data_IF_663332208469
#
_entry.id   IF_663332208469
#
_cell.length_a   1.000
_cell.length_b   1.000
_cell.length_c   1.000
_cell.angle_alpha   90.00
_cell.angle_beta   90.00
_cell.angle_gamma   90.00
#
_symmetry.space_group_name_H-M   'P 1'
#
loop_
_entity.id
_entity.type
_entity.pdbx_description
1 polymer ?
#
# COMPACT_ATOMS: atom_id res chain seq x y z
N UNK A 1 16.47 15.75 -13.63
CA UNK A 1 15.21 15.47 -12.48
C UNK A 1 15.18 14.04 -13.58
N UNK A 2 15.59 12.57 -12.57
CA UNK A 2 15.39 11.23 -12.78
C UNK A 2 13.87 10.80 -12.71
N UNK A 3 13.15 10.76 -13.45
CA UNK A 3 11.46 10.59 -13.65
C UNK A 3 11.81 8.97 -12.90
N UNK A 4 11.13 9.04 -11.47
CA UNK A 4 11.21 7.59 -11.14
C UNK A 4 9.66 6.82 -12.30
N UNK A 5 10.40 5.88 -12.92
CA UNK A 5 9.78 5.09 -13.42
C UNK A 5 8.13 3.68 -12.70
N UNK A 6 8.16 3.75 -13.35
CA UNK A 6 7.24 2.14 -12.48
C UNK A 6 8.11 1.73 -12.43
N UNK A 7 8.99 0.92 -12.86
CA UNK A 7 10.41 -0.17 -12.66
C UNK A 7 10.93 0.22 -11.83
N UNK A 8 11.34 1.42 -11.49
CA UNK A 8 12.29 1.95 -10.47
C UNK A 8 11.76 1.67 -9.37
N UNK A 9 11.08 1.78 -9.24
CA UNK A 9 9.72 1.45 -7.83
C UNK A 9 9.91 0.27 -7.67
N UNK A 10 9.23 -0.58 -8.31
CA UNK A 10 9.16 -2.02 -8.64
C UNK A 10 10.46 -3.13 -8.12
N UNK A 11 12.17 -2.32 -8.90
CA UNK A 11 13.09 -2.81 -8.49
C UNK A 11 13.22 -2.75 -7.00
N UNK A 12 12.97 -1.51 -6.19
CA UNK A 12 13.30 -1.35 -4.81
C UNK A 12 12.17 -2.16 -4.14
N UNK A 13 11.02 -2.64 -4.37
CA UNK A 13 10.24 -3.55 -3.59
C UNK A 13 10.45 -5.19 -4.21
N UNK A 14 10.97 -5.49 -5.09
CA UNK A 14 11.06 -6.86 -5.49
C UNK A 14 12.79 -7.50 -4.80
N UNK A 15 13.60 -6.19 -4.52
CA UNK A 15 14.61 -6.27 -3.39
C UNK A 15 14.35 -6.77 -2.01
N UNK A 16 13.34 -6.98 -1.21
CA UNK A 16 12.52 -7.23 0.08
C UNK A 16 11.63 -8.47 -0.27
N UNK A 17 12.20 -9.35 -1.47
CA UNK A 17 11.35 -10.62 -1.58
C UNK A 17 12.09 -11.83 -0.94
N UNK A 18 11.54 -12.47 0.34
CA UNK A 18 11.83 -12.87 1.01
C UNK A 18 13.11 -14.19 0.41
N UNK A 19 14.23 -13.67 0.92
CA UNK A 19 15.42 -14.89 0.87
C UNK A 19 15.34 -15.90 1.75
N UNK A 20 15.17 -16.97 0.73
CA UNK A 20 14.90 -18.66 0.75
C UNK A 20 14.58 -18.99 2.31
N UNK A 21 14.43 -18.26 3.10
CA UNK A 21 13.77 -18.72 4.50
C UNK A 21 12.80 -17.79 5.10
N UNK A 22 12.10 -17.92 4.77
CA UNK A 22 10.83 -17.14 5.34
C UNK A 22 10.18 -18.05 6.64
N UNK A 23 10.16 -17.44 7.86
CA UNK A 23 9.66 -18.27 9.22
C UNK A 23 8.49 -18.91 8.89
N UNK A 24 8.09 -20.33 8.93
CA UNK A 24 6.71 -20.98 8.84
C UNK A 24 6.03 -19.99 9.75
N UNK A 25 4.95 -19.59 9.38
CA UNK A 25 3.91 -18.88 9.70
C UNK A 25 3.06 -20.07 11.31
N UNK A 26 3.30 -19.51 12.52
CA UNK A 26 2.93 -19.99 13.95
C UNK A 26 1.28 -20.32 13.43
N UNK A 27 0.81 -21.78 13.99
CA UNK A 27 -0.20 -22.38 14.13
C UNK A 27 -1.45 -21.86 14.95
N UNK A 28 -1.57 -20.65 14.66
CA UNK A 28 -2.81 -19.88 15.22
C UNK A 28 -2.87 -18.26 15.18
N UNK A 29 -2.78 -17.93 14.45
CA UNK A 29 -3.15 -16.49 14.08
C UNK A 29 -4.69 -15.80 14.50
N UNK A 30 -4.27 -15.65 16.17
CA UNK A 30 -4.76 -14.72 16.79
C UNK A 30 -4.82 -12.86 16.19
N UNK A 31 -5.90 -12.85 15.79
CA UNK A 31 -6.04 -11.23 14.82
C UNK A 31 -5.93 -10.39 16.14
N UNK A 32 -4.78 -9.32 15.96
CA UNK A 32 -4.44 -8.25 17.37
C UNK A 32 -5.43 -7.28 17.49
N UNK A 33 -5.22 -5.91 18.06
CA UNK A 33 -6.24 -5.08 18.37
C UNK A 33 -5.40 -4.07 16.89
N UNK A 34 -6.58 -3.29 16.50
CA UNK A 34 -6.27 -2.27 16.12
C UNK A 34 -4.85 -1.12 16.46
N UNK A 35 -3.69 -0.76 15.30
CA UNK A 35 -2.66 -0.21 16.20
C UNK A 35 -3.20 1.36 15.57
N UNK A 36 -3.70 2.62 16.80
CA UNK A 36 -3.58 3.74 16.45
C UNK A 36 -2.78 4.49 15.28
N UNK A 37 -3.53 5.50 14.08
CA UNK A 37 -2.26 6.50 14.26
C UNK A 37 -1.95 7.21 15.12
N UNK A 38 -0.59 7.20 15.22
CA UNK A 38 -0.02 8.26 15.90
C UNK A 38 -0.21 10.07 15.46
N UNK A 39 -0.67 11.06 16.05
CA UNK A 39 -0.89 11.98 15.43
C UNK A 39 0.22 13.13 14.87
N UNK A 40 1.11 12.36 15.68
CA UNK A 40 2.94 12.85 15.19
C UNK A 40 3.95 12.17 14.38
N UNK A 41 2.54 11.02 13.82
CA UNK A 41 3.28 10.45 12.85
C UNK A 41 2.78 11.01 10.88
N UNK A 42 1.66 12.03 11.49
CA UNK A 42 1.24 12.37 10.19
C UNK A 42 2.24 13.69 9.54
N UNK A 43 2.83 13.49 8.28
CA UNK A 43 3.63 14.38 7.74
C UNK A 43 2.60 16.10 7.39
N UNK A 44 3.33 16.85 7.54
CA UNK A 44 2.66 18.07 7.14
C UNK A 44 3.28 18.72 6.16
N UNK A 45 3.02 20.14 5.59
CA UNK A 45 3.93 20.45 4.18
C UNK A 45 3.50 19.46 3.20
N UNK A 46 4.13 19.76 2.06
CA UNK A 46 4.41 19.61 0.75
C UNK A 46 5.42 18.50 0.45
N UNK A 47 5.50 17.49 -0.33
CA UNK A 47 6.73 16.45 -0.40
C UNK A 47 6.63 16.29 -2.16
N UNK A 48 7.57 15.99 -2.56
CA UNK A 48 7.99 15.08 -3.93
C UNK A 48 6.91 14.26 -4.35
N UNK A 49 6.96 12.88 -3.47
CA UNK A 49 5.89 11.91 -3.08
C UNK A 49 5.77 11.39 -1.68
N UNK A 50 4.27 11.48 -1.98
CA UNK A 50 3.62 11.00 -0.66
C UNK A 50 3.01 9.79 -0.50
N UNK A 51 3.64 8.54 -0.10
CA UNK A 51 3.24 6.90 -0.24
C UNK A 51 2.04 6.90 1.06
N UNK A 52 0.90 6.75 0.64
CA UNK A 52 -0.41 6.55 1.50
C UNK A 52 -0.04 5.44 1.78
N UNK A 53 0.05 4.82 3.00
CA UNK A 53 0.34 3.06 3.48
C UNK A 53 -0.76 2.47 4.24
N UNK A 54 -1.54 1.74 3.81
CA UNK A 54 -2.80 0.62 4.33
C UNK A 54 -1.55 -0.69 4.82
N UNK A 55 -1.68 -0.68 5.93
CA UNK A 55 -0.64 -2.12 6.79
C UNK A 55 -2.03 -3.38 6.66
N UNK A 56 -1.65 -4.45 7.19
CA UNK A 56 -2.26 -5.71 7.16
C UNK A 56 -3.04 -5.15 8.92
N UNK A 57 -4.20 -6.13 9.18
CA UNK A 57 -4.99 -6.15 9.91
C UNK A 57 -4.26 -6.37 11.08
N UNK A 58 -4.08 -5.06 12.22
CA UNK A 58 -3.42 -5.26 13.51
C UNK A 58 -1.68 -5.78 13.40
N UNK A 59 -1.70 -5.20 12.38
CA UNK A 59 0.17 -5.41 12.18
C UNK A 59 0.75 -4.41 12.89
N UNK A 60 2.15 -4.89 13.65
CA UNK A 60 3.12 -4.16 14.86
C UNK A 60 3.62 -3.35 13.55
N UNK A 61 4.12 -1.91 14.32
CA UNK A 61 5.03 -1.43 13.55
C UNK A 61 6.41 -2.03 14.04
N UNK A 62 7.96 -1.73 13.06
CA UNK A 62 8.43 -2.30 13.40
C UNK A 62 9.05 -1.45 14.65
N UNK A 63 10.17 -1.46 15.25
CA UNK A 63 11.25 -0.57 16.21
C UNK A 63 11.32 0.47 15.89
N UNK A 64 10.56 2.20 16.06
CA UNK A 64 10.57 3.20 15.37
C UNK A 64 9.94 3.30 14.30
N UNK A 65 9.22 2.21 13.52
CA UNK A 65 8.59 2.11 12.29
C UNK A 65 6.95 2.95 12.54
N UNK A 66 6.20 3.00 11.48
CA UNK A 66 4.86 3.70 11.72
C UNK A 66 4.13 3.46 10.97
N UNK A 67 4.61 2.32 9.32
CA UNK A 67 3.54 1.71 8.64
C UNK A 67 3.47 0.55 8.25
N UNK A 68 3.91 -0.34 9.79
CA UNK A 68 3.15 -1.63 9.69
C UNK A 68 4.98 -2.60 9.17
N UNK A 69 5.23 -3.45 10.30
CA UNK A 69 6.79 -3.85 9.70
C UNK A 69 6.88 -4.78 8.63
N UNK A 70 6.10 -5.15 7.79
CA UNK A 70 6.09 -6.26 6.75
C UNK A 70 6.21 -5.43 5.57
N UNK A 71 5.25 -4.67 5.07
CA UNK A 71 5.18 -3.89 3.79
C UNK A 71 5.31 -2.34 3.84
N UNK A 72 4.92 -1.62 4.56
CA UNK A 72 4.99 -0.26 4.74
C UNK A 72 6.14 0.51 5.18
N UNK A 73 6.76 0.03 6.49
CA UNK A 73 8.22 0.38 6.76
C UNK A 73 9.12 -0.29 5.84
N UNK A 74 9.41 -0.95 5.42
CA UNK A 74 10.29 -1.39 4.03
C UNK A 74 10.22 -0.54 2.57
N UNK A 75 8.78 -0.49 2.44
CA UNK A 75 8.44 0.45 1.69
C UNK A 75 8.97 1.82 1.97
N UNK A 76 8.13 3.01 2.52
CA UNK A 76 8.88 3.86 3.00
C UNK A 76 10.57 3.97 3.40
N UNK A 77 10.86 3.14 3.89
CA UNK A 77 12.57 3.37 3.92
C UNK A 77 13.14 3.51 3.22
N UNK A 78 13.02 2.21 2.39
CA UNK A 78 13.97 2.41 0.62
C UNK A 78 13.31 3.27 -0.29
N UNK A 79 12.17 3.44 -0.20
CA UNK A 79 11.82 5.26 -1.17
C UNK A 79 12.60 6.32 -0.61
N UNK A 80 12.58 6.50 0.72
CA UNK A 80 13.26 7.74 0.95
C UNK A 80 14.90 8.03 1.00
N UNK A 81 15.46 6.62 0.96
CA UNK A 81 16.79 6.42 0.81
C UNK A 81 17.25 7.05 -1.02
N UNK A 82 16.20 6.43 -1.90
CA UNK A 82 16.55 7.09 -3.37
C UNK A 82 15.63 8.27 -3.84
N UNK A 83 14.76 8.27 -3.06
CA UNK A 83 13.82 9.40 -3.39
C UNK A 83 14.09 10.60 -1.89
N UNK A 84 14.86 11.16 -1.32
CA UNK A 84 14.82 11.72 0.10
C UNK A 84 13.66 12.83 -0.03
N UNK A 85 13.15 13.10 -0.74
CA UNK A 85 11.73 14.06 -0.67
C UNK A 85 10.29 13.47 -0.79
N UNK A 86 10.59 12.19 -0.41
CA UNK A 86 9.48 11.27 -0.55
C UNK A 86 8.88 11.15 1.25
N UNK A 87 7.81 11.00 1.35
CA UNK A 87 7.54 10.56 2.70
C UNK A 87 6.19 10.00 2.75
N UNK A 88 5.95 8.90 3.89
CA UNK A 88 4.82 7.84 4.36
C UNK A 88 3.68 8.74 5.08
N UNK A 89 2.34 8.66 4.77
CA UNK A 89 1.38 9.00 5.45
C UNK A 89 0.60 7.30 6.02
N UNK A 90 0.89 6.84 7.49
CA UNK A 90 0.14 5.57 7.76
C UNK A 90 -1.51 5.85 8.10
N UNK A 91 -1.68 4.63 7.15
CA UNK A 91 -3.33 4.18 7.44
C UNK A 91 -3.76 3.13 8.22
N UNK A 92 -4.53 3.49 9.08
CA UNK A 92 -5.03 2.19 10.25
C UNK A 92 -5.80 1.16 9.58
N UNK A 93 -5.33 -0.70 9.26
CA UNK A 93 -6.52 -1.03 8.97
C UNK A 93 -7.00 -1.77 10.50
N UNK A 94 -8.43 -1.70 10.42
CA UNK A 94 -9.05 -1.84 11.60
C UNK A 94 -10.14 -3.24 10.83
N UNK A 95 -9.97 -4.44 11.66
CA UNK A 95 -10.38 -5.29 11.38
C UNK A 95 -12.29 -5.07 10.72
N UNK A 96 -12.89 -4.38 11.32
CA UNK A 96 -14.23 -3.87 10.85
C UNK A 96 -14.05 -3.61 9.56
N UNK A 97 -15.39 -3.84 8.58
CA UNK A 97 -15.32 -3.30 7.03
C UNK A 97 -16.05 -1.66 7.42
N UNK A 98 -16.45 -1.33 8.86
CA UNK A 98 -16.58 -0.04 9.20
C UNK A 98 -15.17 1.12 8.71
N UNK A 99 -14.11 -0.12 9.01
CA UNK A 99 -12.56 0.11 9.21
C UNK A 99 -11.82 0.30 7.68
N UNK A 100 -12.45 -0.78 7.01
CA UNK A 100 -12.30 0.03 5.30
C UNK A 100 -12.80 1.11 4.74
N UNK A 101 -13.75 1.34 5.05
CA UNK A 101 -14.96 2.32 4.63
C UNK A 101 -14.32 3.70 5.21
N UNK A 102 -14.07 3.60 6.01
CA UNK A 102 -13.65 4.89 6.77
C UNK A 102 -12.43 5.29 6.50
N UNK A 103 -11.08 3.79 5.92
CA UNK A 103 -10.06 4.65 5.52
C UNK A 103 -10.08 4.64 3.66
N UNK A 104 -10.88 4.29 3.45
CA UNK A 104 -11.12 4.50 1.93
C UNK A 104 -11.63 6.48 1.94
N UNK A 105 -12.41 6.30 2.94
CA UNK A 105 -13.05 7.93 2.78
C UNK A 105 -11.72 8.80 3.65
N UNK A 106 -10.78 8.55 4.45
CA UNK A 106 -9.90 9.29 4.55
C UNK A 106 -8.31 9.41 3.08
N UNK A 107 -8.36 8.05 2.77
CA UNK A 107 -7.48 7.74 1.52
C UNK A 107 -7.55 9.14 0.20
N UNK A 108 -9.23 9.22 0.62
CA UNK A 108 -9.71 9.86 -0.86
C UNK A 108 -9.66 11.73 0.02
N UNK A 109 -10.05 11.72 0.98
CA UNK A 109 -9.75 13.16 1.70
C UNK A 109 -8.00 13.64 1.76
N UNK A 110 -7.53 12.84 1.98
CA UNK A 110 -5.98 12.98 1.95
C UNK A 110 -5.50 13.71 0.43
N UNK A 111 -5.54 12.53 -0.14
CA UNK A 111 -5.82 13.06 -2.10
C UNK A 111 -5.93 14.28 -1.88
N UNK A 112 -7.32 14.34 -2.04
CA UNK A 112 -7.87 15.75 -2.11
C UNK A 112 -7.60 17.08 -1.32
N UNK A 113 -7.26 16.81 -0.16
CA UNK A 113 -6.71 18.00 0.80
C UNK A 113 -5.13 18.73 0.04
N UNK A 114 -3.97 17.34 -0.08
CA UNK A 114 -2.84 17.16 -0.39
C UNK A 114 -3.29 18.23 -1.91
N UNK A 115 -3.62 16.99 -2.94
CA UNK A 115 -3.73 18.05 -4.10
C UNK A 115 -3.57 19.52 -4.45
N UNK A 116 -4.82 19.95 -3.44
CA UNK A 116 -5.02 21.42 -3.51
C UNK A 116 -4.14 22.24 -3.00
N UNK A 117 -3.31 21.75 -1.70
CA UNK A 117 -2.13 22.68 -1.21
C UNK A 117 -0.83 22.62 -1.93
N UNK A 118 -0.74 21.28 -2.57
CA UNK A 118 0.15 20.84 -3.06
C UNK A 118 -0.05 20.75 -4.69
N UNK A 119 -0.10 21.35 -5.66
CA UNK A 119 -0.39 21.18 -6.64
C UNK A 119 0.70 19.86 -7.56
N UNK A 120 1.84 20.15 -7.44
CA UNK A 120 2.45 19.04 -7.97
C UNK A 120 2.88 17.98 -7.41
N UNK A 121 2.60 17.53 -6.21
CA UNK A 121 2.84 16.60 -5.31
C UNK A 121 2.40 15.08 -6.33
N UNK A 122 2.93 14.03 -5.85
CA UNK A 122 2.38 12.74 -6.60
C UNK A 122 2.13 11.89 -5.35
N UNK A 123 1.56 10.72 -5.81
CA UNK A 123 1.31 10.40 -4.71
C UNK A 123 1.39 9.02 -4.98
N UNK A 124 1.95 7.53 -4.24
CA UNK A 124 1.85 6.17 -4.05
C UNK A 124 0.65 5.52 -3.14
N UNK A 125 0.05 4.79 -4.03
CA UNK A 125 -0.68 4.28 -2.58
C UNK A 125 -0.24 2.75 -2.43
N UNK A 126 -0.09 2.19 -0.95
CA UNK A 126 0.43 0.78 -0.86
C UNK A 126 -0.33 -0.05 0.15
N UNK A 127 -0.84 -0.72 -0.20
CA UNK A 127 -1.90 -2.34 0.57
C UNK A 127 -1.34 -3.32 0.82
N UNK A 128 -1.00 -3.66 2.28
CA UNK A 128 -1.19 -5.24 2.19
C UNK A 128 -2.60 -5.92 3.25
N UNK A 129 -2.90 -6.69 2.51
CA UNK A 129 -3.88 -7.58 3.14
C UNK A 129 -4.88 -7.21 3.06
N UNK A 130 -5.43 -7.06 4.15
CA UNK A 130 -7.18 -5.99 4.35
C UNK A 130 -6.39 -4.25 3.63
N UNK A 131 -5.36 -3.53 4.07
CA UNK A 131 -5.19 -3.06 3.60
C UNK A 131 -5.10 -2.75 1.89
N UNK A 132 -4.63 -3.65 1.54
CA UNK A 132 -5.01 -3.85 -0.15
C UNK A 132 -6.53 -3.25 -0.49
N UNK A 133 -7.19 -4.23 -0.03
CA UNK A 133 -8.73 -4.15 -0.08
C UNK A 133 -9.42 -2.45 0.79
N UNK A 134 -8.82 -2.35 1.01
CA UNK A 134 -8.87 -0.60 1.49
C UNK A 134 -8.77 -0.12 0.37
N UNK A 135 -7.40 -0.19 -0.28
CA UNK A 135 -6.90 0.73 -1.51
C UNK A 135 -7.51 0.29 -2.37
N UNK A 136 -8.30 -0.72 -2.89
CA UNK A 136 -9.78 -1.01 -4.10
C UNK A 136 -10.61 -0.35 -3.16
N UNK A 137 -11.68 0.02 -2.17
CA UNK A 137 -12.26 0.40 -1.62
C UNK A 137 -12.31 1.89 -1.96
N UNK A 138 -10.76 2.59 -1.34
CA UNK A 138 -10.94 3.69 -2.02
C UNK A 138 -10.96 4.26 -3.58
N UNK A 139 -10.21 3.59 -4.01
CA UNK A 139 -10.27 3.48 -5.60
C UNK A 139 -11.29 4.13 -6.60
N UNK A 140 -12.20 3.87 -5.87
CA UNK A 140 -13.46 3.86 -6.74
C UNK A 140 -13.95 4.94 -6.68
N UNK A 141 -13.61 5.84 -5.61
CA UNK A 141 -14.28 7.26 -5.00
C UNK A 141 -13.33 8.30 -5.53
N UNK A 142 -11.92 7.84 -5.84
CA UNK A 142 -10.78 8.84 -6.56
C UNK A 142 -11.30 9.19 -7.39
N UNK A 143 -11.67 10.86 -7.65
CA UNK A 143 -11.73 11.85 -8.80
C UNK A 143 -10.51 11.40 -9.76
N UNK A 144 -11.25 11.37 -11.24
CA UNK A 144 -10.45 11.16 -12.74
C UNK A 144 -8.91 12.02 -12.12
N UNK A 145 -9.14 13.35 -12.39
CA UNK A 145 -8.53 14.44 -12.36
C UNK A 145 -7.15 14.23 -11.61
N UNK A 146 -7.85 13.22 -10.92
CA UNK A 146 -6.47 13.24 -9.38
C UNK A 146 -5.83 11.60 -9.92
N UNK A 147 -5.75 10.74 -10.95
CA UNK A 147 -5.02 9.68 -11.23
C UNK A 147 -3.71 10.15 -12.17
N UNK A 148 -3.62 11.18 -12.41
CA UNK A 148 -2.19 11.75 -12.73
C UNK A 148 -1.24 11.82 -11.75
N UNK A 149 -1.94 12.48 -10.59
CA UNK A 149 -1.09 12.51 -9.38
C UNK A 149 -0.57 11.52 -9.05
N UNK A 150 -1.72 10.01 -9.14
CA UNK A 150 -1.06 9.01 -8.37
C UNK A 150 -0.21 8.11 -9.59
N UNK A 151 1.28 7.89 -8.91
CA UNK A 151 1.95 7.31 -10.02
C UNK A 151 2.23 5.47 -9.85
N UNK A 152 1.70 5.17 -8.64
CA UNK A 152 1.89 3.88 -8.47
C UNK A 152 0.76 3.27 -6.95
N UNK A 153 0.57 2.00 -7.82
CA UNK A 153 -0.23 1.34 -6.86
C UNK A 153 0.36 0.21 -6.29
N UNK A 154 1.03 -0.31 -5.58
CA UNK A 154 1.27 -1.57 -4.93
C UNK A 154 0.82 -2.20 -3.82
N UNK A 155 -0.04 -3.48 -4.13
CA UNK A 155 -0.74 -4.31 -3.30
C UNK A 155 -0.32 -5.61 -2.79
N UNK A 156 0.28 -5.68 -1.78
CA UNK A 156 0.64 -7.17 -1.14
C UNK A 156 -0.22 -8.15 -0.70
N UNK A 157 -0.55 -9.48 -0.96
CA UNK A 157 -1.77 -10.38 -0.40
C UNK A 157 -2.67 -9.69 -0.54
N UNK A 158 -3.10 -9.27 -2.08
CA UNK A 158 -4.62 -9.03 -2.37
C UNK A 158 -5.63 -9.63 -2.59
N UNK A 159 -6.40 -9.50 -1.73
CA UNK A 159 -8.32 -10.26 -1.68
C UNK A 159 -8.33 -10.12 -2.87
N UNK A 160 -8.53 -8.62 -3.64
CA UNK A 160 -9.09 -8.47 -4.67
C UNK A 160 -8.65 -9.12 -5.64
N UNK A 161 -7.12 -9.74 -5.78
CA UNK A 161 -6.82 -10.09 -6.92
C UNK A 161 -6.92 -11.51 -7.31
N UNK A 162 -7.38 -11.84 -8.86
CA UNK A 162 -7.77 -12.98 -9.37
C UNK A 162 -7.01 -13.27 -10.06
N UNK A 163 -6.37 -14.90 -9.65
CA UNK A 163 -5.39 -15.69 -10.71
C UNK A 163 -5.52 -15.07 -12.14
N UNK A 164 -6.76 -14.61 -12.79
CA UNK A 164 -7.33 -14.31 -14.23
C UNK A 164 -6.83 -12.78 -14.78
N UNK A 165 -5.66 -12.50 -13.79
CA UNK A 165 -4.71 -11.04 -14.50
C UNK A 165 -5.76 -9.81 -14.68
N UNK A 166 -6.46 -9.67 -14.14
CA UNK A 166 -7.28 -8.39 -14.79
C UNK A 166 -7.24 -7.94 -13.25
N UNK A 167 -6.43 -6.49 -13.52
CA UNK A 167 -6.50 -5.69 -12.48
C UNK A 167 -8.05 -5.39 -12.15
N UNK A 168 -8.75 -5.10 -10.60
CA UNK A 168 -10.14 -4.89 -10.14
C UNK A 168 -10.03 -3.18 -9.87
N UNK A 169 -9.28 -2.24 -10.29
CA UNK A 169 -8.79 -0.81 -10.71
C UNK A 169 -9.54 -0.24 -11.99
N UNK A 170 -9.91 0.66 -11.55
CA UNK A 170 -10.61 1.75 -12.49
C UNK A 170 -9.12 1.50 -13.85
N UNK A 171 -9.57 1.79 -15.00
CA UNK A 171 -8.42 1.73 -15.85
C UNK A 171 -7.09 2.64 -16.29
N UNK A 172 -7.71 4.19 -15.87
CA UNK A 172 -6.50 4.84 -15.55
C UNK A 172 -5.57 4.49 -13.82
N UNK A 173 -5.98 4.13 -13.28
CA UNK A 173 -4.67 3.41 -11.88
C UNK A 173 -4.55 1.47 -12.04
N UNK A 174 -5.53 1.19 -13.00
CA UNK A 174 -4.93 -0.62 -13.40
C UNK A 174 -3.69 -0.37 -13.88
N UNK A 175 -3.07 0.78 -14.73
CA UNK A 175 -1.84 0.66 -16.03
C UNK A 175 -0.67 1.16 -14.72
N UNK A 176 -0.69 1.36 -13.75
CA UNK A 176 0.06 1.94 -12.32
C UNK A 176 0.22 0.58 -10.83
N UNK A 177 -0.50 -0.61 -11.21
CA UNK A 177 -0.84 -1.13 -9.96
C UNK A 177 0.42 -2.43 -10.96
N UNK A 178 1.10 -2.31 -9.64
CA UNK A 178 1.61 -3.52 -8.71
C UNK A 178 1.12 -4.50 -7.94
N UNK A 179 0.76 -5.23 -7.96
CA UNK A 179 0.25 -6.61 -7.12
C UNK A 179 1.20 -7.73 -6.82
N UNK A 180 1.50 -7.63 -5.90
CA UNK A 180 2.71 -9.05 -5.34
C UNK A 180 2.15 -9.98 -4.60
N UNK A 181 2.52 -11.06 -4.50
CA UNK A 181 2.02 -12.31 -3.74
C UNK A 181 3.03 -13.21 -3.40
N UNK A 182 3.08 -13.56 -2.28
CA UNK A 182 4.18 -14.52 -1.63
C UNK A 182 3.69 -16.29 -2.25
N UNK A 183 4.82 -17.15 -2.68
CA UNK A 183 4.33 -18.00 -2.74
C UNK A 183 3.53 -18.90 -1.22
N UNK A 184 2.59 -19.77 -2.21
CA UNK A 184 1.75 -20.37 -0.98
C UNK A 184 0.89 -19.61 0.33
N UNK A 185 0.95 -18.25 -0.26
CA UNK A 185 -0.46 -17.05 0.23
C UNK A 185 -1.50 -17.63 0.41
N UNK A 186 -2.54 -17.97 1.50
CA UNK A 186 -3.61 -18.80 1.31
C UNK A 186 -4.90 -17.37 0.77
N UNK A 187 -4.18 -16.55 1.12
CA UNK A 187 -5.22 -15.27 0.06
C UNK A 187 -5.32 -15.61 -1.21
N UNK A 188 -3.89 -15.70 -1.64
CA UNK A 188 -4.41 -16.09 -3.24
C UNK A 188 -5.06 -17.70 -3.30
N UNK A 189 -5.20 -18.55 -2.28
CA UNK A 189 -6.15 -19.87 -2.46
C UNK A 189 -7.04 -19.31 -2.55
N UNK A 190 -8.05 -18.00 -2.07
CA UNK A 190 -9.32 -18.01 -2.86
C UNK A 190 -9.43 -17.62 -3.99
N UNK A 191 -8.38 -17.52 -4.93
CA UNK A 191 -7.83 -17.38 -6.18
C UNK A 191 -6.97 -18.04 -6.75
N UNK A 192 -7.45 -19.46 -7.25
CA UNK A 192 -6.43 -20.76 -7.64
C UNK A 192 -5.67 -20.55 -8.16
N UNK A 193 -3.93 -20.57 -8.16
CA UNK A 193 -3.22 -21.37 -9.16
C UNK A 193 -2.05 -20.46 -9.26
N UNK A 194 -0.28 -20.91 -9.14
CA UNK A 194 0.80 -20.04 -9.93
C UNK A 194 1.58 -19.21 -8.97
N UNK A 195 2.50 -19.38 -8.70
CA UNK A 195 3.75 -18.68 -7.67
C UNK A 195 4.63 -17.84 -8.58
N UNK A 196 5.01 -16.26 -7.88
CA UNK A 196 5.30 -15.38 -8.83
C UNK A 196 4.61 -14.10 -8.44
N UNK A 197 5.67 -12.86 -9.34
CA UNK A 197 4.58 -11.87 -9.22
C UNK A 197 3.43 -11.85 -9.74
N UNK A 198 2.27 -11.50 -9.44
CA UNK A 198 0.81 -11.75 -9.87
C UNK A 198 0.89 -11.62 -11.58
#
# INVERSE_FOLDING_TARGET
MKVLTLETVALLIASAACQSSCPSLPGDIKMGTPVPINPADIPAGCSDLEILVARGTSEPNAEGGKFGIVVGDPIVTNTTLVLPGARGYPYPASYDLTGVRTGATDVNNRLKAQSKACPDQKFALVGYSQGAALMHAAAKDIPRDLYPKIVALVMTGDPAHKSSSTSTFPAGLAEKELNLCAEGDPVRLMSREGGGLC
#
